data_IF_116600595173
#
_entry.id   IF_116600595173
#
_cell.length_a   1.000
_cell.length_b   1.000
_cell.length_c   1.000
_cell.angle_alpha   90.00
_cell.angle_beta   90.00
_cell.angle_gamma   90.00
#
_symmetry.space_group_name_H-M   'P 1'
#
loop_
_entity.id
_entity.type
_entity.pdbx_description
1 polymer ?
#
# COMPACT_ATOMS: atom_id res chain seq x y z
N UNK A 1 20.91 3.45 7.50
CA UNK A 1 20.32 4.01 6.51
C UNK A 1 20.18 5.27 5.76
N UNK A 2 20.78 5.25 4.60
CA UNK A 2 20.79 6.74 4.00
C UNK A 2 18.85 7.20 4.43
N UNK A 3 18.66 8.52 4.63
CA UNK A 3 17.03 8.64 4.98
C UNK A 3 16.61 8.69 6.16
N UNK A 4 17.24 7.61 6.92
CA UNK A 4 16.84 7.11 8.36
C UNK A 4 15.96 8.42 9.06
N UNK A 5 16.82 9.42 9.14
CA UNK A 5 16.73 10.92 9.85
C UNK A 5 15.16 11.47 9.13
N UNK A 6 15.29 11.72 8.12
CA UNK A 6 14.29 12.41 6.87
C UNK A 6 12.54 11.62 7.41
N UNK A 7 12.78 9.97 6.95
CA UNK A 7 11.68 9.30 7.37
C UNK A 7 11.01 9.21 8.93
N UNK A 8 12.13 9.57 9.97
CA UNK A 8 11.43 9.63 10.95
C UNK A 8 10.88 11.04 11.57
N UNK A 9 11.59 12.26 11.03
CA UNK A 9 10.63 13.26 10.57
C UNK A 9 9.30 13.46 10.30
N UNK A 10 9.58 12.81 8.83
CA UNK A 10 7.97 12.64 8.06
C UNK A 10 7.21 11.99 8.82
N UNK A 11 7.28 10.48 9.64
CA UNK A 11 6.54 9.86 10.54
C UNK A 11 5.70 10.71 11.73
N UNK A 12 7.05 11.41 12.37
CA UNK A 12 6.25 12.42 13.45
C UNK A 12 5.43 13.32 13.07
N UNK A 13 5.82 14.20 12.08
CA UNK A 13 4.73 14.96 11.33
C UNK A 13 3.27 14.52 10.56
N UNK A 14 3.47 12.87 10.58
CA UNK A 14 1.99 12.60 9.93
C UNK A 14 1.07 12.20 11.27
N UNK A 15 2.15 11.80 12.08
CA UNK A 15 1.37 11.80 13.43
C UNK A 15 1.04 12.49 14.31
N UNK A 16 1.43 13.61 14.24
CA UNK A 16 1.44 15.17 15.20
C UNK A 16 -0.28 15.99 13.90
N UNK A 17 -0.41 15.52 12.72
CA UNK A 17 -1.05 15.80 12.03
C UNK A 17 -2.77 15.08 12.21
N UNK A 18 -2.52 13.93 12.68
CA UNK A 18 -3.53 12.68 12.76
C UNK A 18 -4.00 13.36 13.96
N UNK A 19 -3.15 13.47 15.06
CA UNK A 19 -4.01 14.30 16.31
C UNK A 19 -4.31 15.20 15.43
N UNK A 20 -3.70 16.30 15.56
CA UNK A 20 -4.56 17.78 15.13
C UNK A 20 -5.41 17.20 14.53
N UNK A 21 -6.17 16.86 13.56
CA UNK A 21 -7.15 16.31 12.98
C UNK A 21 -8.18 16.06 13.79
N UNK A 22 -7.99 14.93 14.91
CA UNK A 22 -9.11 14.03 15.39
C UNK A 22 -9.14 14.99 16.20
N UNK A 23 -8.35 16.08 17.23
CA UNK A 23 -9.10 17.48 18.04
C UNK A 23 -9.49 18.32 17.23
N UNK A 24 -9.41 18.73 16.04
CA UNK A 24 -10.03 19.27 15.41
C UNK A 24 -11.76 19.07 15.42
N UNK A 25 -11.50 17.55 14.98
CA UNK A 25 -12.96 16.80 14.51
C UNK A 25 -14.10 16.42 15.84
N UNK A 26 -13.28 16.49 16.91
CA UNK A 26 -13.81 16.05 18.40
C UNK A 26 -14.37 17.94 18.83
N UNK A 27 -13.63 19.12 18.60
CA UNK A 27 -13.99 19.96 18.97
C UNK A 27 -15.24 20.51 18.03
N UNK A 28 -14.85 20.34 16.58
CA UNK A 28 -16.05 20.47 15.81
C UNK A 28 -17.13 19.86 15.41
N UNK A 29 -17.27 18.85 16.07
CA UNK A 29 -18.14 17.66 16.53
C UNK A 29 -18.34 17.04 15.18
N UNK A 30 -17.19 17.12 14.34
CA UNK A 30 -17.46 16.44 13.04
C UNK A 30 -17.47 14.84 12.88
N UNK A 31 -18.15 14.01 13.51
CA UNK A 31 -18.37 12.66 13.61
C UNK A 31 -18.53 12.37 12.22
N UNK A 32 -18.72 12.93 10.88
CA UNK A 32 -18.27 12.43 9.43
C UNK A 32 -17.34 11.86 8.95
N UNK A 33 -16.14 12.43 9.81
CA UNK A 33 -14.58 12.54 9.57
C UNK A 33 -14.64 11.01 10.00
N UNK A 34 -14.62 10.69 11.27
CA UNK A 34 -14.52 9.97 12.21
C UNK A 34 -14.73 8.20 10.90
N UNK A 35 -16.13 8.49 10.86
CA UNK A 35 -16.42 7.35 10.13
C UNK A 35 -16.41 6.92 8.82
N UNK A 36 -16.58 8.31 8.35
CA UNK A 36 -16.09 7.82 6.75
C UNK A 36 -14.30 8.27 6.64
N UNK A 37 -13.49 8.28 7.50
CA UNK A 37 -12.17 8.26 7.25
C UNK A 37 -11.56 7.56 8.12
N UNK A 38 -11.56 7.70 9.96
CA UNK A 38 -10.66 7.35 10.54
C UNK A 38 -10.70 6.19 11.01
N UNK A 39 -12.36 5.80 11.26
CA UNK A 39 -12.62 4.48 11.84
C UNK A 39 -12.19 3.21 10.45
N UNK A 40 -12.55 3.46 9.31
CA UNK A 40 -12.11 2.92 8.00
C UNK A 40 -10.92 2.69 8.01
N UNK A 41 -10.17 3.41 8.02
CA UNK A 41 -8.40 3.45 7.94
C UNK A 41 -7.88 2.71 8.92
N UNK A 42 -8.43 2.66 10.52
CA UNK A 42 -7.69 1.97 11.28
C UNK A 42 -8.43 0.93 11.46
N UNK A 43 -9.34 0.13 10.86
CA UNK A 43 -10.04 -1.35 10.57
C UNK A 43 -9.06 -1.97 9.52
N UNK A 44 -8.75 -1.00 8.31
CA UNK A 44 -8.08 -1.66 6.80
C UNK A 44 -6.34 -1.66 6.75
N UNK A 45 -6.03 -0.32 7.73
CA UNK A 45 -4.42 -0.70 7.79
C UNK A 45 -3.93 -1.84 8.03
N UNK A 46 -3.94 -2.71 9.11
CA UNK A 46 -3.59 -3.99 9.49
C UNK A 46 -3.55 -4.88 8.22
N UNK A 47 -4.32 -4.76 7.40
CA UNK A 47 -4.39 -5.98 6.49
C UNK A 47 -3.83 -5.35 5.51
N UNK A 48 -3.44 -4.25 4.97
CA UNK A 48 -2.82 -3.29 4.08
C UNK A 48 -1.39 -3.70 4.38
N UNK A 49 -1.16 -3.72 5.70
CA UNK A 49 0.35 -4.18 6.12
C UNK A 49 0.47 -5.55 6.17
N UNK A 50 -0.52 -6.29 6.55
CA UNK A 50 -0.06 -7.62 5.91
C UNK A 50 0.40 -7.94 4.32
N UNK A 51 -0.54 -7.35 3.86
CA UNK A 51 -0.57 -7.19 2.41
C UNK A 51 0.97 -6.74 1.60
N UNK A 52 1.31 -5.41 2.15
CA UNK A 52 2.54 -4.81 1.69
C UNK A 52 3.47 -5.41 1.93
N UNK A 53 3.86 -6.04 2.94
CA UNK A 53 4.75 -7.27 3.63
C UNK A 53 4.82 -8.58 2.58
N UNK A 54 3.74 -8.79 2.57
CA UNK A 54 3.77 -10.39 1.47
C UNK A 54 4.37 -9.61 0.19
N UNK A 55 4.16 -8.07 -0.74
CA UNK A 55 4.68 -7.81 -1.91
C UNK A 55 6.24 -7.70 -1.39
N UNK A 56 6.55 -7.08 -0.33
CA UNK A 56 8.05 -6.30 -0.28
C UNK A 56 8.69 -7.32 0.67
N UNK A 57 8.13 -8.00 1.31
CA UNK A 57 9.03 -7.86 2.34
C UNK A 57 10.02 -9.48 2.12
N UNK A 58 10.98 -8.96 2.54
CA UNK A 58 12.54 -9.83 2.34
C UNK A 58 13.10 -9.74 0.88
N UNK A 59 12.49 -8.76 0.14
CA UNK A 59 12.92 -8.26 -1.06
C UNK A 59 14.42 -7.29 -1.51
N UNK A 60 15.23 -7.37 -2.14
CA UNK A 60 16.00 -7.28 -1.94
C UNK A 60 16.08 -5.43 -2.34
N UNK A 61 17.27 -4.67 -1.54
CA UNK A 61 17.02 -3.10 -1.74
C UNK A 61 17.88 -2.93 -3.00
N UNK A 62 17.49 -3.53 -4.31
CA UNK A 62 17.77 -2.53 -5.20
C UNK A 62 16.92 -1.88 -6.10
N UNK A 63 17.55 -1.53 -7.40
CA UNK A 63 16.52 -0.33 -8.26
C UNK A 63 16.12 -1.43 -8.92
N UNK A 64 16.11 -2.64 -9.62
CA UNK A 64 15.52 -3.60 -10.16
C UNK A 64 14.13 -4.09 -9.76
N UNK A 65 13.28 -3.57 -9.86
CA UNK A 65 11.79 -3.77 -9.53
C UNK A 65 11.15 -4.87 -9.59
N UNK A 66 11.53 -5.76 -10.32
CA UNK A 66 11.23 -7.44 -10.18
C UNK A 66 11.53 -8.02 -9.32
N UNK A 67 12.95 -7.38 -8.90
CA UNK A 67 13.39 -7.83 -7.62
C UNK A 67 13.62 -7.57 -6.69
N UNK A 68 12.77 -6.46 -6.08
CA UNK A 68 12.79 -5.41 -5.08
C UNK A 68 11.07 -5.67 -4.68
N UNK A 69 10.19 -6.55 -5.51
CA UNK A 69 8.92 -6.50 -5.18
C UNK A 69 8.61 -7.56 -5.44
N UNK A 70 7.40 -8.10 -5.24
CA UNK A 70 7.35 -9.58 -5.62
C UNK A 70 5.00 -10.04 -5.92
N UNK A 71 5.05 -10.49 -7.01
CA UNK A 71 4.03 -10.97 -7.28
C UNK A 71 3.43 -11.97 -6.40
N UNK A 72 2.13 -11.49 -5.47
CA UNK A 72 1.72 -12.25 -4.49
C UNK A 72 1.00 -13.19 -5.35
N UNK A 73 0.25 -14.48 -5.52
CA UNK A 73 -0.74 -15.31 -6.46
C UNK A 73 -1.41 -15.50 -5.19
N UNK A 74 -2.81 -15.22 -5.51
CA UNK A 74 -3.59 -15.37 -4.03
C UNK A 74 -5.25 -15.48 -4.82
N UNK A 75 -6.33 -15.72 -4.16
CA UNK A 75 -7.67 -16.15 -4.59
C UNK A 75 -8.31 -14.77 -5.58
N UNK A 76 -9.48 -15.42 -6.35
CA UNK A 76 -10.16 -14.59 -7.07
C UNK A 76 -10.84 -13.14 -6.20
N UNK A 77 -10.89 -13.61 -4.93
CA UNK A 77 -11.61 -12.75 -4.35
C UNK A 77 -10.84 -11.39 -3.70
N UNK A 78 -9.40 -11.85 -3.32
CA UNK A 78 -8.71 -10.81 -3.25
C UNK A 78 -7.84 -10.22 -4.35
N UNK A 79 -8.01 -10.60 -5.45
CA UNK A 79 -7.29 -10.01 -7.11
C UNK A 79 -8.67 -9.03 -7.37
N UNK A 80 -9.92 -9.41 -7.36
CA UNK A 80 -11.02 -8.55 -7.52
C UNK A 80 -10.66 -7.27 -6.60
N UNK A 81 -10.90 -7.52 -5.19
CA UNK A 81 -10.77 -6.17 -4.81
C UNK A 81 -9.51 -5.58 -4.68
N UNK A 82 -8.45 -5.85 -4.22
CA UNK A 82 -6.94 -5.04 -5.24
C UNK A 82 -6.95 -5.22 -6.68
N UNK A 83 -8.10 -5.02 -7.26
CA UNK A 83 -7.86 -5.13 -8.89
C UNK A 83 -6.57 -5.71 -9.63
N UNK A 84 -6.64 -6.52 -9.87
CA UNK A 84 -5.11 -7.25 -9.81
C UNK A 84 -3.96 -7.13 -9.29
N UNK A 85 -3.84 -5.92 -8.19
CA UNK A 85 -2.59 -5.13 -8.04
C UNK A 85 -1.86 -6.22 -6.91
N UNK A 86 -2.12 -7.73 -6.87
CA UNK A 86 -1.32 -8.65 -6.20
C UNK A 86 -0.19 -9.14 -7.32
N UNK A 87 -0.54 -8.78 -8.94
CA UNK A 87 0.84 -8.80 -9.42
C UNK A 87 1.26 -7.20 -9.37
N UNK A 88 2.14 -7.32 -8.44
CA UNK A 88 2.78 -6.44 -8.23
C UNK A 88 4.31 -6.19 -8.15
N UNK A 89 5.12 -6.75 -8.67
CA UNK A 89 6.61 -6.98 -9.36
C UNK A 89 5.80 -6.09 -10.60
N UNK A 90 4.68 -6.63 -11.54
CA UNK A 90 4.75 -6.16 -13.22
C UNK A 90 3.73 -5.12 -12.72
N UNK A 91 4.04 -4.40 -11.92
CA UNK A 91 3.08 -2.76 -11.86
C UNK A 91 4.33 -2.23 -11.33
N UNK A 92 5.09 -2.20 -10.41
CA UNK A 92 6.22 -1.57 -10.26
C UNK A 92 7.11 -1.28 -11.19
N UNK A 93 7.36 -2.71 -12.25
CA UNK A 93 8.57 -2.62 -13.76
C UNK A 93 7.72 -2.03 -14.57
N UNK A 94 5.85 -1.95 -14.55
CA UNK A 94 5.37 -1.63 -15.77
C UNK A 94 4.50 -0.43 -15.41
N UNK A 95 4.11 0.42 -14.63
CA UNK A 95 3.01 0.92 -14.31
C UNK A 95 1.72 1.40 -15.07
N UNK A 96 2.62 1.36 -16.52
CA UNK A 96 1.60 1.87 -17.47
C UNK A 96 0.66 0.86 -17.90
N UNK A 97 1.17 -0.02 -17.68
CA UNK A 97 0.32 -1.83 -18.13
C UNK A 97 -1.63 -1.51 -17.20
N UNK A 98 -2.68 -1.64 -17.64
CA UNK A 98 -3.31 -1.10 -16.91
C UNK A 98 -3.85 -2.60 -15.78
N UNK A 99 -4.82 -2.50 -14.78
CA UNK A 99 -4.67 -3.67 -13.59
C UNK A 99 -5.03 -4.94 -14.70
N UNK A 100 -6.43 -4.96 -15.24
CA UNK A 100 -7.03 -5.74 -15.73
C UNK A 100 -6.17 -6.29 -16.77
N UNK A 101 -5.19 -6.15 -17.12
CA UNK A 101 -3.94 -7.00 -18.42
C UNK A 101 -2.63 -7.24 -17.56
N UNK A 102 -2.09 -7.19 -15.89
CA UNK A 102 -1.81 -7.30 -15.44
C UNK A 102 -1.74 -8.90 -15.23
N UNK A 103 -2.31 -9.41 -14.74
CA UNK A 103 -2.51 -11.33 -15.28
C UNK A 103 -1.99 -11.92 -17.05
N UNK A 104 -2.31 -11.34 -17.68
CA UNK A 104 -1.66 -11.49 -19.32
C UNK A 104 -0.20 -10.96 -18.98
N UNK A 105 -0.01 -10.01 -19.07
CA UNK A 105 1.55 -9.15 -18.67
C UNK A 105 2.40 -10.26 -17.89
N UNK A 106 1.91 -10.75 -16.31
CA UNK A 106 2.39 -12.33 -16.10
C UNK A 106 2.95 -13.32 -16.61
N UNK A 107 1.95 -13.74 -17.36
CA UNK A 107 2.32 -14.56 -18.61
C UNK A 107 3.47 -14.27 -19.63
N UNK A 108 3.44 -13.57 -19.86
CA UNK A 108 4.49 -12.93 -21.04
C UNK A 108 5.56 -13.09 -20.55
N UNK A 109 6.32 -11.99 -19.52
CA UNK A 109 7.07 -12.16 -18.31
C UNK A 109 8.00 -12.99 -17.86
N UNK A 110 6.87 -14.15 -17.61
CA UNK A 110 7.09 -15.65 -16.49
C UNK A 110 7.57 -16.38 -17.61
N UNK A 111 7.96 -16.57 -18.95
CA UNK A 111 8.62 -17.30 -19.67
C UNK A 111 10.40 -16.43 -19.91
#
# INVERSE_FOLDING_TARGET
PKGLPKVRVEARAMVAFYVVVLMLALWFRATALLYVWIVPALLGQPFLRLYLLAEHGRCPLVANMLENTRTTLTNWLVRKLAWNMPFHAEHHAYPGVPFHQLPEFHRLIAR
#
